data_IF_370947720828
#
_entry.id   IF_370947720828
#
_cell.length_a   1.000
_cell.length_b   1.000
_cell.length_c   1.000
_cell.angle_alpha   90.00
_cell.angle_beta   90.00
_cell.angle_gamma   90.00
#
_symmetry.space_group_name_H-M   'P 1'
#
loop_
_entity.id
_entity.type
_entity.pdbx_description
1 polymer ?
#
# COMPACT_ATOMS: atom_id res chain seq x y z
N UNK A 1 28.49 -2.31 16.93
CA UNK A 1 27.02 -3.01 17.54
C UNK A 1 25.95 -3.16 16.88
N UNK A 2 24.97 -4.32 16.55
CA UNK A 2 23.70 -4.53 15.87
C UNK A 2 23.19 -2.84 16.30
N UNK A 3 22.27 -2.41 15.06
CA UNK A 3 21.08 -1.64 15.64
C UNK A 3 19.50 -2.50 16.07
N UNK A 4 19.01 -1.83 17.51
CA UNK A 4 18.15 -2.38 17.83
C UNK A 4 16.72 -2.53 17.75
N UNK A 5 16.51 -1.38 16.50
CA UNK A 5 15.48 -1.41 15.92
C UNK A 5 15.16 -2.64 15.01
N UNK A 6 13.54 -3.48 14.98
CA UNK A 6 13.48 -3.74 13.81
C UNK A 6 13.57 -3.49 12.04
N UNK A 7 14.00 -4.23 11.57
CA UNK A 7 14.03 -3.79 9.99
C UNK A 7 13.07 -5.11 9.26
N UNK A 8 12.36 -4.15 8.45
CA UNK A 8 11.19 -4.56 7.66
C UNK A 8 11.98 -4.27 6.16
N UNK A 9 12.26 -5.74 5.26
CA UNK A 9 12.31 -4.94 4.07
C UNK A 9 11.73 -5.98 3.19
N UNK A 10 11.32 -5.38 2.67
CA UNK A 10 10.05 -5.48 0.96
C UNK A 10 10.72 -5.24 -0.02
N UNK A 11 10.89 -6.99 -0.54
CA UNK A 11 11.64 -6.65 -1.89
C UNK A 11 10.67 -6.94 -3.04
N UNK A 12 10.70 -5.97 -4.21
CA UNK A 12 9.54 -6.94 -5.69
C UNK A 12 10.64 -7.24 -6.56
N UNK A 13 9.91 -8.68 -5.95
CA UNK A 13 10.94 -9.42 -6.72
C UNK A 13 10.84 -10.01 -8.29
N UNK A 14 9.14 -9.50 -8.47
CA UNK A 14 8.60 -9.66 -9.83
C UNK A 14 8.25 -8.68 -10.69
N UNK A 15 7.22 -7.55 -9.85
CA UNK A 15 6.55 -6.59 -10.42
C UNK A 15 4.86 -6.83 -10.23
N UNK A 16 4.15 -6.45 -10.54
CA UNK A 16 2.26 -6.79 -11.07
C UNK A 16 1.63 -6.98 -12.23
N UNK A 17 0.82 -7.61 -12.99
CA UNK A 17 -0.35 -7.76 -13.85
C UNK A 17 -0.47 -6.22 -13.81
N UNK A 18 -0.75 -5.46 -12.73
CA UNK A 18 -2.16 -4.13 -13.08
C UNK A 18 -1.09 -3.39 -13.12
N UNK A 19 -1.97 -2.15 -13.25
CA UNK A 19 -1.42 -0.41 -13.66
C UNK A 19 -2.47 0.15 -12.71
N UNK A 20 -2.77 0.02 -12.02
CA UNK A 20 -3.72 1.08 -10.82
C UNK A 20 -3.47 2.34 -10.59
N UNK A 21 -4.82 3.08 -11.23
CA UNK A 21 -4.47 4.59 -11.12
C UNK A 21 -4.36 4.85 -9.45
N UNK A 22 -4.87 3.93 -8.24
CA UNK A 22 -4.91 4.68 -7.37
C UNK A 22 -3.09 3.53 -6.15
N UNK A 23 -2.43 2.99 -7.69
CA UNK A 23 -1.03 2.96 -6.41
C UNK A 23 -0.48 3.20 -5.56
N UNK A 24 -0.26 2.56 -4.37
CA UNK A 24 0.15 3.43 -4.02
C UNK A 24 1.69 2.80 -3.62
N UNK A 25 2.30 2.03 -4.19
CA UNK A 25 3.67 1.69 -4.60
C UNK A 25 4.35 2.81 -5.87
N UNK A 26 3.38 3.17 -6.41
CA UNK A 26 3.77 3.56 -8.11
C UNK A 26 4.01 2.78 -9.22
N UNK A 27 4.01 2.94 -10.18
CA UNK A 27 4.72 2.17 -11.46
C UNK A 27 5.70 2.02 -11.47
N UNK A 28 6.42 0.55 -11.76
CA UNK A 28 7.66 0.54 -12.64
C UNK A 28 7.54 -0.83 -13.19
N UNK A 29 8.57 -0.74 -14.17
CA UNK A 29 8.24 -2.00 -15.33
C UNK A 29 8.47 -3.31 -14.29
N UNK A 30 8.17 -4.28 -15.20
CA UNK A 30 7.80 -5.92 -14.47
C UNK A 30 9.62 -6.06 -14.64
N UNK A 31 9.98 -6.82 -13.66
CA UNK A 31 11.20 -7.33 -14.00
C UNK A 31 11.66 -8.46 -13.15
N UNK A 32 11.99 -9.86 -13.17
CA UNK A 32 12.04 -10.56 -12.43
C UNK A 32 13.61 -10.69 -11.84
N UNK A 33 13.79 -10.33 -10.59
CA UNK A 33 15.53 -10.19 -9.94
C UNK A 33 15.62 -11.49 -10.26
N UNK A 34 17.17 -11.77 -9.85
CA UNK A 34 18.05 -13.01 -10.03
C UNK A 34 17.47 -13.87 -8.81
N UNK A 35 17.73 -15.47 -9.28
CA UNK A 35 16.70 -16.25 -8.24
C UNK A 35 17.33 -16.08 -7.44
N UNK A 36 18.40 -15.94 -6.47
CA UNK A 36 18.95 -15.89 -5.14
C UNK A 36 18.75 -13.85 -4.21
N UNK A 37 17.85 -13.56 -5.15
CA UNK A 37 18.27 -11.90 -5.02
C UNK A 37 17.82 -11.42 -3.40
N UNK A 38 16.36 -12.67 -3.24
CA UNK A 38 16.18 -12.38 -1.68
C UNK A 38 17.04 -12.74 -0.61
N UNK A 39 17.85 -14.20 -0.75
CA UNK A 39 18.79 -14.58 0.58
C UNK A 39 20.48 -13.58 -0.11
N UNK A 40 20.26 -12.87 -0.80
CA UNK A 40 22.08 -11.89 -0.93
C UNK A 40 21.13 -10.92 -0.16
N UNK A 41 19.98 -10.16 -0.52
CA UNK A 41 19.81 -8.81 -0.14
C UNK A 41 19.43 -8.69 1.49
N UNK A 42 19.02 -10.19 2.14
CA UNK A 42 18.97 -10.17 3.40
C UNK A 42 20.16 -10.53 4.10
N UNK A 43 21.00 -11.16 3.79
CA UNK A 43 22.29 -11.51 4.39
C UNK A 43 23.59 -10.24 4.52
N UNK A 44 23.11 -9.32 3.09
CA UNK A 44 23.69 -8.19 3.32
C UNK A 44 23.28 -7.04 4.76
N UNK A 45 22.20 -7.48 5.45
CA UNK A 45 21.60 -6.59 6.60
C UNK A 45 21.70 -7.69 7.25
N UNK A 46 21.96 -8.86 7.07
CA UNK A 46 21.86 -9.14 8.77
C UNK A 46 23.12 -8.93 10.04
N UNK A 47 24.31 -8.40 9.70
CA UNK A 47 25.54 -7.95 10.32
C UNK A 47 25.17 -6.76 10.96
N UNK A 48 23.95 -5.97 10.78
CA UNK A 48 23.68 -4.65 11.24
C UNK A 48 22.27 -4.33 12.14
N UNK A 49 21.45 -5.67 11.67
CA UNK A 49 20.25 -5.54 12.68
C UNK A 49 20.14 -7.41 13.26
N UNK A 50 19.69 -7.36 14.34
CA UNK A 50 19.05 -8.22 15.26
C UNK A 50 17.93 -9.16 14.91
N UNK A 51 17.23 -8.05 14.49
CA UNK A 51 15.44 -8.68 14.14
C UNK A 51 15.22 -7.92 12.55
N UNK A 52 14.48 -8.76 11.58
CA UNK A 52 15.20 -8.74 10.50
C UNK A 52 13.46 -9.40 10.20
N UNK A 53 11.63 -8.75 9.08
CA UNK A 53 11.20 -9.32 8.78
C UNK A 53 11.27 -9.23 7.63
N UNK A 54 11.07 -9.95 6.77
CA UNK A 54 11.15 -9.96 5.27
C UNK A 54 10.27 -10.50 4.27
N UNK A 55 9.75 -9.48 3.32
CA UNK A 55 8.88 -9.59 2.53
C UNK A 55 9.22 -9.64 1.08
N UNK A 56 9.51 -10.95 -0.04
CA UNK A 56 9.75 -11.24 -1.28
C UNK A 56 8.54 -10.33 -2.15
N UNK A 57 7.23 -9.91 -1.93
CA UNK A 57 6.19 -10.17 -2.80
C UNK A 57 5.64 -8.65 -3.07
N UNK A 58 6.52 -7.70 -2.79
CA UNK A 58 5.51 -6.20 -2.93
C UNK A 58 5.50 -6.33 -4.19
N UNK A 59 4.78 -4.93 -4.03
CA UNK A 59 3.20 -5.10 -5.50
C UNK A 59 2.19 -5.80 -6.17
N UNK A 60 2.36 -6.88 -6.38
CA UNK A 60 1.34 -8.13 -6.27
C UNK A 60 2.00 -9.24 -5.48
N UNK A 61 1.43 -9.71 -4.59
CA UNK A 61 1.42 -10.62 -3.55
C UNK A 61 1.32 -12.14 -4.61
N UNK A 62 2.27 -12.77 -4.86
CA UNK A 62 2.72 -14.33 -4.86
C UNK A 62 2.53 -14.15 -6.33
N UNK A 63 2.91 -12.85 -7.31
CA UNK A 63 2.99 -13.07 -8.99
C UNK A 63 3.83 -13.91 -9.16
N UNK A 64 5.09 -14.21 -8.89
CA UNK A 64 6.11 -14.85 -8.89
C UNK A 64 5.47 -16.46 -9.33
N UNK A 65 6.00 -17.54 -10.05
CA UNK A 65 5.35 -18.85 -10.59
C UNK A 65 5.86 -19.71 -9.45
N UNK A 66 7.08 -19.20 -8.72
CA UNK A 66 7.56 -19.96 -7.52
C UNK A 66 6.88 -19.52 -6.18
N UNK A 67 5.79 -18.98 -6.01
CA UNK A 67 5.38 -18.42 -4.97
C UNK A 67 5.09 -19.39 -3.62
N UNK A 68 5.02 -20.67 -3.89
CA UNK A 68 5.03 -21.75 -2.42
C UNK A 68 6.25 -21.85 -1.89
N UNK A 69 7.73 -22.12 -3.03
CA UNK A 69 9.12 -21.94 -2.18
C UNK A 69 9.31 -20.64 -1.30
N UNK A 70 8.98 -19.12 -1.74
CA UNK A 70 9.12 -18.23 -1.68
C UNK A 70 8.32 -17.82 -0.59
N UNK A 71 7.09 -17.78 -0.20
CA UNK A 71 6.82 -18.00 1.04
C UNK A 71 7.42 -18.84 2.17
N UNK A 72 7.56 -19.88 1.96
CA UNK A 72 8.92 -20.30 3.29
C UNK A 72 10.02 -19.97 3.33
N UNK A 73 10.43 -19.36 1.98
CA UNK A 73 11.76 -18.61 2.73
C UNK A 73 11.97 -18.05 3.05
N UNK A 74 11.22 -16.67 2.49
CA UNK A 74 10.59 -15.48 3.68
C UNK A 74 10.76 -15.91 5.06
N UNK A 75 10.18 -16.72 5.45
CA UNK A 75 10.10 -17.53 6.96
C UNK A 75 11.44 -17.70 7.22
N UNK A 76 12.06 -18.21 6.36
CA UNK A 76 13.43 -18.35 6.73
C UNK A 76 14.58 -17.04 6.84
N UNK A 77 14.50 -16.32 5.85
CA UNK A 77 15.07 -15.11 6.09
C UNK A 77 14.77 -14.60 7.18
N UNK A 78 13.65 -13.89 7.62
CA UNK A 78 13.45 -13.44 8.50
C UNK A 78 13.74 -13.70 10.17
N UNK A 79 15.06 -12.71 10.25
CA UNK A 79 16.03 -13.48 11.40
C UNK A 79 14.86 -13.04 12.77
N UNK A 80 14.64 -14.06 13.59
CA UNK A 80 13.82 -13.85 15.07
C UNK A 80 12.38 -13.17 14.86
N UNK A 81 11.39 -12.65 13.36
CA UNK A 81 10.86 -12.36 13.25
C UNK A 81 9.78 -13.54 11.99
N UNK A 82 8.57 -13.54 12.37
CA UNK A 82 8.20 -14.58 11.09
C UNK A 82 7.24 -13.62 10.85
N UNK A 83 7.08 -13.37 9.33
CA UNK A 83 6.72 -12.01 8.76
C UNK A 83 5.00 -13.13 8.74
N UNK A 84 3.87 -11.95 9.21
CA UNK A 84 2.55 -11.99 9.40
C UNK A 84 1.84 -12.35 7.66
N UNK A 85 1.42 -13.25 7.25
CA UNK A 85 0.89 -13.18 6.08
C UNK A 85 -0.73 -12.57 6.14
N UNK A 86 -0.03 -11.40 5.55
CA UNK A 86 -1.21 -10.42 5.04
C UNK A 86 -2.66 -10.67 4.36
N UNK A 87 -3.88 -10.45 4.63
CA UNK A 87 -4.71 -10.23 3.83
C UNK A 87 -5.21 -10.08 2.05
N UNK A 88 -3.30 -10.03 1.87
CA UNK A 88 -3.13 -9.33 0.63
C UNK A 88 -2.89 -10.79 -0.40
N UNK A 89 -3.43 -11.03 -1.50
CA UNK A 89 -3.07 -12.27 -2.37
C UNK A 89 -3.34 -11.53 -3.79
N UNK A 90 -2.97 -12.42 -4.66
CA UNK A 90 -3.13 -11.72 -6.20
C UNK A 90 -3.90 -12.98 -6.29
N UNK A 91 -5.43 -11.90 -7.05
CA UNK A 91 -6.86 -11.75 -7.38
C UNK A 91 -6.30 -12.42 -8.45
N UNK A 92 -5.25 -11.92 -10.08
CA UNK A 92 -4.92 -12.35 -10.92
C UNK A 92 -4.50 -14.55 -10.76
N UNK A 93 -3.86 -14.28 -9.28
CA UNK A 93 -2.84 -15.71 -9.65
C UNK A 93 -4.45 -16.68 -9.18
N UNK A 94 -5.53 -16.49 -7.97
CA UNK A 94 -6.56 -17.04 -7.80
C UNK A 94 -7.47 -17.57 -9.42
N UNK A 95 -7.53 -16.29 -9.94
CA UNK A 95 -8.29 -16.88 -11.14
C UNK A 95 -7.67 -18.24 -11.97
N UNK A 96 -6.35 -18.17 -11.97
CA UNK A 96 -5.90 -18.74 -13.13
C UNK A 96 -4.97 -20.07 -12.78
N UNK A 97 -4.74 -19.75 -11.57
CA UNK A 97 -4.18 -21.13 -10.31
C UNK A 97 -5.16 -21.73 -9.96
N UNK A 98 -5.49 -22.90 -10.22
CA UNK A 98 -6.46 -24.12 -9.16
C UNK A 98 -5.63 -24.38 -8.19
N UNK A 99 -4.48 -24.43 -8.03
CA UNK A 99 -3.99 -25.11 -6.54
C UNK A 99 -3.57 -23.88 -5.66
N UNK A 100 -3.95 -22.50 -6.25
CA UNK A 100 -3.43 -20.93 -5.40
C UNK A 100 -4.08 -21.07 -3.77
N UNK A 101 -5.41 -21.37 -4.00
CA UNK A 101 -6.33 -20.72 -3.18
C UNK A 101 -6.58 -22.06 -1.92
N UNK A 102 -6.63 -23.11 -2.33
CA UNK A 102 -5.97 -24.09 -1.24
C UNK A 102 -4.33 -24.22 -0.92
N UNK A 103 -3.49 -23.50 -1.32
CA UNK A 103 -2.10 -23.12 -0.73
C UNK A 103 -2.64 -21.70 0.23
N UNK A 104 -3.48 -20.30 -0.48
CA UNK A 104 -3.49 -19.89 0.98
C UNK A 104 -3.71 -20.18 2.00
N UNK A 105 -4.62 -21.24 1.82
CA UNK A 105 -6.15 -21.93 2.86
C UNK A 105 -4.90 -22.76 3.78
N UNK A 106 -4.02 -23.20 3.43
CA UNK A 106 -2.90 -24.25 3.82
C UNK A 106 -1.85 -23.39 4.71
N UNK A 107 -1.37 -22.11 4.59
CA UNK A 107 -0.66 -21.46 4.87
C UNK A 107 -1.49 -20.54 5.88
N UNK A 108 -2.53 -20.70 6.27
CA UNK A 108 -3.30 -19.81 7.29
C UNK A 108 -4.28 -18.74 6.83
N UNK A 109 -4.64 -18.42 5.74
CA UNK A 109 -4.97 -16.97 5.05
C UNK A 109 -6.33 -17.58 4.98
N UNK A 110 -7.07 -16.63 6.20
CA UNK A 110 -8.15 -16.75 6.27
C UNK A 110 -9.27 -15.86 5.51
N UNK A 111 -8.86 -14.81 5.27
CA UNK A 111 -9.39 -13.46 4.58
C UNK A 111 -8.23 -12.81 3.66
N UNK A 112 -9.07 -12.57 2.33
CA UNK A 112 -8.65 -12.00 1.32
C UNK A 112 -9.49 -10.55 0.85
N UNK A 113 -8.05 -9.39 0.69
CA UNK A 113 -8.71 -8.29 0.41
C UNK A 113 -8.98 -8.05 -1.26
N UNK A 114 -9.66 -7.84 -2.03
CA UNK A 114 -9.89 -7.66 -3.07
C UNK A 114 -10.29 -6.20 -3.51
N UNK A 115 -9.41 -5.29 -4.31
CA UNK A 115 -9.97 -4.08 -4.44
C UNK A 115 -11.03 -3.76 -5.52
N UNK A 116 -12.24 -3.02 -5.57
CA UNK A 116 -13.15 -2.54 -6.60
C UNK A 116 -13.59 -1.07 -6.67
N UNK A 117 -13.39 -0.82 -7.89
CA UNK A 117 -13.40 0.67 -7.84
C UNK A 117 -14.88 1.50 -8.20
N UNK A 118 -16.17 0.61 -8.46
CA UNK A 118 -17.34 0.85 -8.96
C UNK A 118 -17.36 -0.30 -9.76
N UNK A 119 -18.51 -0.59 -10.47
CA UNK A 119 -18.95 -1.50 -11.62
C UNK A 119 -17.90 -1.66 -13.00
N UNK A 120 -18.31 -2.35 -13.68
CA UNK A 120 -17.61 -3.28 -14.70
C UNK A 120 -16.39 -2.32 -15.26
N UNK A 121 -16.75 -0.92 -15.80
CA UNK A 121 -15.93 -0.53 -16.90
C UNK A 121 -14.90 0.64 -15.90
N UNK A 122 -15.66 1.00 -14.78
CA UNK A 122 -14.56 1.84 -13.71
C UNK A 122 -14.01 0.93 -13.39
N UNK A 123 -14.17 0.22 -12.99
CA UNK A 123 -13.17 -1.03 -12.10
C UNK A 123 -12.12 -1.67 -13.09
N UNK A 124 -12.47 -1.66 -14.01
CA UNK A 124 -11.54 -2.21 -15.29
C UNK A 124 -10.12 -0.99 -15.88
N UNK A 125 -11.15 0.04 -15.75
CA UNK A 125 -10.29 1.54 -15.66
C UNK A 125 -9.02 1.98 -14.72
N UNK A 126 -9.56 1.71 -13.47
CA UNK A 126 -8.50 1.78 -12.02
C UNK A 126 -7.84 0.64 -12.13
N UNK A 127 -8.09 -0.41 -12.53
CA UNK A 127 -7.10 -1.49 -12.09
C UNK A 127 -5.78 -1.34 -13.45
N UNK A 128 -6.30 -1.25 -14.98
CA UNK A 128 -5.52 -0.54 -15.86
C UNK A 128 -5.45 -1.74 -16.79
N UNK A 129 -6.97 -3.47 -16.40
CA UNK A 129 -6.81 -4.01 -17.31
C UNK A 129 -8.25 -4.69 -17.22
N UNK A 130 -8.34 -5.08 -19.13
CA UNK A 130 -10.07 -5.61 -19.13
C UNK A 130 -10.17 -6.43 -18.45
N UNK A 131 -11.46 -6.86 -17.75
CA UNK A 131 -11.80 -7.97 -16.89
C UNK A 131 -11.39 -8.34 -15.87
N UNK A 132 -10.74 -6.67 -15.34
CA UNK A 132 -10.61 -6.95 -13.83
C UNK A 132 -11.84 -7.18 -12.85
N UNK A 133 -12.64 -6.21 -13.33
CA UNK A 133 -13.91 -6.49 -12.40
C UNK A 133 -14.63 -8.01 -12.66
N UNK A 134 -14.92 -8.88 -13.82
CA UNK A 134 -15.30 -10.46 -13.81
C UNK A 134 -14.12 -10.76 -13.08
N UNK A 135 -12.61 -10.64 -13.29
CA UNK A 135 -11.80 -11.94 -12.32
C UNK A 135 -12.06 -11.46 -10.92
N UNK A 136 -12.26 -10.51 -10.65
CA UNK A 136 -12.65 -9.90 -9.07
C UNK A 136 -13.69 -11.00 -8.26
N UNK A 137 -14.84 -10.81 -9.01
CA UNK A 137 -15.85 -11.57 -9.10
C UNK A 137 -15.45 -12.96 -8.94
N UNK A 138 -15.02 -13.54 -9.60
CA UNK A 138 -14.41 -15.15 -10.05
C UNK A 138 -13.52 -15.33 -8.56
N UNK A 139 -12.75 -14.21 -8.30
CA UNK A 139 -11.77 -14.70 -7.48
C UNK A 139 -12.52 -14.24 -5.97
N UNK A 140 -13.53 -13.94 -5.76
CA UNK A 140 -14.66 -14.34 -4.48
C UNK A 140 -15.66 -15.72 -4.62
N UNK A 141 -15.58 -15.82 -5.46
CA UNK A 141 -16.65 -17.82 -5.84
C UNK A 141 -15.57 -18.28 -5.35
N UNK A 142 -14.18 -18.20 -5.96
CA UNK A 142 -13.24 -19.23 -5.86
C UNK A 142 -12.94 -19.33 -4.04
N UNK A 143 -12.74 -18.22 -3.33
CA UNK A 143 -12.13 -17.36 -2.07
C UNK A 143 -13.46 -18.34 -1.10
N UNK A 144 -14.81 -18.37 -1.51
CA UNK A 144 -15.86 -18.57 -0.99
C UNK A 144 -15.32 -20.21 -0.72
N UNK A 145 -15.46 -20.58 -2.21
CA UNK A 145 -15.53 -22.19 -2.39
C UNK A 145 -14.32 -22.78 -1.29
N UNK A 146 -13.63 -22.03 -0.63
CA UNK A 146 -12.18 -22.46 0.15
C UNK A 146 -12.46 -21.89 1.25
N UNK A 147 -13.77 -21.85 1.79
CA UNK A 147 -13.70 -21.17 3.08
C UNK A 147 -12.62 -20.12 3.37
N UNK A 148 -12.20 -19.46 2.86
CA UNK A 148 -11.89 -18.08 2.81
C UNK A 148 -12.60 -16.56 2.54
N UNK A 149 -12.53 -16.07 3.99
CA UNK A 149 -13.87 -14.63 3.68
C UNK A 149 -12.56 -13.72 2.36
N UNK A 150 -13.82 -13.31 1.56
CA UNK A 150 -13.47 -12.12 0.91
C UNK A 150 -13.33 -11.29 1.48
N UNK A 151 -12.64 -9.94 1.22
CA UNK A 151 -12.85 -8.71 2.20
C UNK A 151 -12.66 -8.04 0.69
N UNK A 152 -14.30 -6.91 0.64
CA UNK A 152 -14.23 -5.81 -0.43
C UNK A 152 -13.89 -4.56 -0.17
N UNK A 153 -12.71 -4.14 -0.96
CA UNK A 153 -12.32 -2.79 -0.60
C UNK A 153 -12.31 -1.89 -1.71
N UNK A 154 -12.91 -0.51 -1.92
CA UNK A 154 -13.01 0.66 -2.32
C UNK A 154 -12.31 1.72 -2.11
N UNK A 155 -11.95 2.58 -2.85
CA UNK A 155 -11.47 3.62 -2.87
C UNK A 155 -12.58 4.43 -3.49
N UNK A 156 -13.07 5.96 -3.07
CA UNK A 156 -14.16 6.76 -3.23
C UNK A 156 -13.58 7.76 -3.44
N UNK A 157 -13.95 8.31 -4.73
CA UNK A 157 -13.62 9.75 -5.50
C UNK A 157 -14.74 10.03 -5.96
N UNK A 158 -14.72 11.78 -6.23
CA UNK A 158 -15.49 12.43 -7.12
C UNK A 158 -16.49 11.44 -8.74
N UNK A 159 -15.63 10.68 -9.16
CA UNK A 159 -15.81 10.06 -10.61
C UNK A 159 -16.39 8.45 -10.08
N UNK A 160 -16.17 8.52 -8.85
CA UNK A 160 -17.50 6.87 -8.59
C UNK A 160 -17.78 6.66 -7.84
N UNK A 161 -18.39 7.84 -6.77
CA UNK A 161 -19.20 8.32 -6.05
C UNK A 161 -20.28 7.18 -5.98
N UNK A 162 -21.00 7.31 -7.20
CA UNK A 162 -22.36 7.32 -7.46
C UNK A 162 -22.59 5.79 -8.17
N UNK A 163 -21.21 5.26 -8.31
CA UNK A 163 -21.66 3.53 -8.77
C UNK A 163 -21.29 3.15 -7.39
N UNK A 164 -20.82 3.29 -6.60
CA UNK A 164 -20.13 2.20 -5.27
C UNK A 164 -21.61 2.04 -4.34
N UNK A 165 -22.66 2.49 -4.43
CA UNK A 165 -23.59 2.00 -3.78
C UNK A 165 -24.06 0.69 -4.26
N UNK A 166 -24.53 1.11 -6.07
CA UNK A 166 -24.57 -0.36 -6.88
C UNK A 166 -23.71 -2.03 -6.17
N UNK A 167 -22.28 -1.26 -5.94
CA UNK A 167 -21.35 -1.87 -5.73
C UNK A 167 -21.13 -3.02 -4.41
N UNK A 168 -22.37 -1.89 -3.69
CA UNK A 168 -22.23 -2.55 -2.30
C UNK A 168 -23.40 -3.46 -2.25
N UNK A 169 -24.77 -3.17 -3.06
CA UNK A 169 -25.91 -4.00 -3.27
C UNK A 169 -25.75 -4.97 -3.88
N UNK A 170 -24.44 -5.16 -4.80
CA UNK A 170 -24.11 -6.54 -5.65
C UNK A 170 -23.63 -7.17 -4.56
N UNK A 171 -23.06 -6.68 -3.31
CA UNK A 171 -22.16 -7.96 -2.80
C UNK A 171 -23.58 -8.12 -1.33
N UNK A 172 -24.73 -8.02 -1.23
CA UNK A 172 -25.86 -8.43 -0.82
C UNK A 172 -26.33 -8.90 -1.51
N UNK A 173 -26.83 -8.69 -2.98
CA UNK A 173 -27.58 -9.84 -3.73
C UNK A 173 -26.63 -10.88 -3.85
N UNK A 174 -25.32 -10.81 -3.75
CA UNK A 174 -24.34 -12.23 -4.16
C UNK A 174 -24.41 -13.14 -2.07
N UNK A 175 -25.33 -12.65 -1.92
CA UNK A 175 -25.45 -13.09 -0.10
C UNK A 175 -23.69 -13.24 0.61
N UNK A 176 -22.85 -12.33 0.70
CA UNK A 176 -21.52 -12.97 0.70
C UNK A 176 -21.54 -12.58 2.63
N UNK A 177 -22.01 -12.26 3.12
CA UNK A 177 -22.05 -12.07 4.46
C UNK A 177 -22.66 -13.06 5.11
N UNK A 178 -23.73 -14.21 4.61
CA UNK A 178 -24.43 -15.39 4.59
C UNK A 178 -23.50 -16.17 4.94
N UNK A 179 -22.76 -16.38 3.66
CA UNK A 179 -21.93 -17.48 2.66
C UNK A 179 -20.57 -17.50 3.91
N UNK A 180 -19.75 -16.62 3.94
CA UNK A 180 -18.98 -15.99 4.52
C UNK A 180 -19.25 -16.97 6.01
N UNK A 181 -20.44 -16.53 6.71
CA UNK A 181 -21.50 -17.06 8.38
C UNK A 181 -21.33 -18.66 8.02
N UNK A 182 -21.21 -18.98 6.73
CA UNK A 182 -21.70 -20.81 6.82
C UNK A 182 -20.36 -21.55 7.34
N UNK A 183 -19.19 -21.00 6.46
CA UNK A 183 -17.96 -21.54 7.46
C UNK A 183 -17.30 -20.47 8.74
N UNK A 184 -17.90 -19.86 9.12
CA UNK A 184 -17.65 -19.21 10.27
C UNK A 184 -16.32 -18.20 10.00
N UNK A 185 -16.75 -17.32 8.68
CA UNK A 185 -16.08 -16.16 8.60
C UNK A 185 -16.61 -15.14 8.41
N UNK A 186 -16.19 -14.35 8.08
CA UNK A 186 -16.84 -12.06 8.14
C UNK A 186 -16.99 -11.46 6.64
N UNK A 187 -17.96 -11.69 6.04
CA UNK A 187 -17.52 -11.08 5.01
C UNK A 187 -17.10 -9.39 5.75
N UNK A 188 -16.96 -8.25 4.96
CA UNK A 188 -16.34 -6.77 5.24
C UNK A 188 -15.99 -6.35 3.90
N UNK A 189 -17.33 -5.14 4.17
CA UNK A 189 -16.95 -4.16 2.75
C UNK A 189 -16.34 -2.70 3.62
N UNK A 190 -15.30 -1.98 2.61
CA UNK A 190 -15.14 -1.12 3.49
C UNK A 190 -14.71 -0.05 2.50
N UNK A 191 -14.95 0.79 2.60
CA UNK A 191 -14.72 2.41 1.92
C UNK A 191 -13.35 2.93 2.43
N UNK A 192 -12.89 3.38 1.31
CA UNK A 192 -11.36 4.58 1.69
C UNK A 192 -11.34 5.92 0.85
N UNK A 193 -11.09 6.98 1.32
CA UNK A 193 -10.98 8.40 0.67
C UNK A 193 -9.61 7.47 -0.22
N UNK A 194 -8.77 6.83 -0.02
CA UNK A 194 -7.74 7.03 -0.74
C UNK A 194 -6.14 7.56 0.19
N UNK A 195 -4.99 7.05 -0.14
CA UNK A 195 -4.07 7.69 0.43
C UNK A 195 -3.25 8.56 -0.74
N UNK A 196 -2.48 9.55 -0.27
CA UNK A 196 -1.60 10.24 -1.14
C UNK A 196 -0.56 9.73 -1.87
N UNK A 197 0.16 8.80 -1.68
CA UNK A 197 1.30 8.00 -2.08
C UNK A 197 1.43 7.50 -3.47
N UNK A 198 2.79 7.06 -4.30
CA UNK A 198 2.22 6.89 -5.33
C UNK A 198 1.66 7.09 -6.46
N UNK A 199 0.97 6.14 -7.18
CA UNK A 199 0.15 6.90 -7.94
C UNK A 199 -1.22 7.36 -7.80
N UNK A 200 -1.64 6.87 -6.41
CA UNK A 200 -2.70 8.08 -5.83
C UNK A 200 -3.00 8.94 -5.65
N UNK A 201 -1.23 10.07 -5.73
CA UNK A 201 -1.44 11.08 -5.33
C UNK A 201 -2.23 12.01 -6.56
N UNK A 202 -1.76 10.99 -8.18
CA UNK A 202 -2.54 12.19 -9.44
C UNK A 202 -3.90 12.38 -9.05
N UNK A 203 -4.95 11.21 -8.19
CA UNK A 203 -5.77 11.80 -8.01
C UNK A 203 -6.42 12.54 -7.24
N UNK A 204 -5.31 13.35 -6.68
CA UNK A 204 -5.79 14.88 -5.61
C UNK A 204 -6.80 15.42 -6.54
N UNK A 205 -7.43 15.87 -7.56
CA UNK A 205 -8.19 16.96 -8.70
C UNK A 205 -9.60 15.94 -8.41
N UNK A 206 -9.84 14.65 -8.53
CA UNK A 206 -11.11 13.69 -8.51
C UNK A 206 -11.12 13.31 -6.74
N UNK A 207 -10.58 13.82 -6.02
CA UNK A 207 -10.39 13.62 -4.35
C UNK A 207 -12.08 14.27 -4.10
N UNK A 208 -12.57 13.23 -2.95
CA UNK A 208 -14.09 13.29 -2.41
C UNK A 208 -14.11 14.47 -2.11
N UNK A 209 -15.39 15.26 -1.85
CA UNK A 209 -15.98 15.82 -0.77
C UNK A 209 -16.71 15.40 -0.01
N UNK A 210 -16.28 15.45 1.47
CA UNK A 210 -17.10 14.70 2.15
C UNK A 210 -18.50 15.16 2.09
N UNK A 211 -19.06 16.00 1.89
CA UNK A 211 -20.63 15.89 1.93
C UNK A 211 -20.99 15.00 0.28
N UNK A 212 -20.18 14.49 -0.68
CA UNK A 212 -20.86 14.38 -1.43
C UNK A 212 -20.76 12.72 -1.56
N UNK A 213 -20.78 12.27 -0.23
CA UNK A 213 -19.88 10.77 0.52
C UNK A 213 -21.96 10.24 0.45
N UNK A 214 -21.94 8.94 -0.53
CA UNK A 214 -23.30 8.33 -0.19
C UNK A 214 -23.63 7.93 1.32
N UNK A 215 -25.06 8.30 2.21
CA UNK A 215 -25.09 7.85 3.33
C UNK A 215 -25.01 6.50 3.64
N UNK A 216 -25.36 6.09 2.79
CA UNK A 216 -25.67 4.37 3.00
C UNK A 216 -23.97 3.86 2.77
N UNK A 217 -23.23 4.66 2.65
CA UNK A 217 -21.81 3.98 2.73
C UNK A 217 -20.92 4.74 3.88
N UNK A 218 -21.27 5.42 4.77
CA UNK A 218 -20.48 5.89 5.63
C UNK A 218 -20.36 5.57 6.86
N UNK A 219 -21.77 4.10 6.78
CA UNK A 219 -20.77 2.73 8.45
C UNK A 219 -19.50 1.95 7.49
N UNK A 220 -19.22 2.04 6.39
CA UNK A 220 -18.27 1.36 5.98
C UNK A 220 -16.86 1.59 5.66
N UNK A 221 -16.73 3.51 6.58
CA UNK A 221 -15.75 4.13 6.50
C UNK A 221 -14.91 3.34 7.95
N UNK A 222 -13.98 3.36 7.79
CA UNK A 222 -12.92 3.20 9.29
C UNK A 222 -12.93 4.43 10.11
N UNK A 223 -12.21 5.26 9.71
CA UNK A 223 -12.35 6.76 10.27
C UNK A 223 -12.97 7.58 9.77
N UNK A 224 -14.25 7.73 9.61
CA UNK A 224 -14.98 8.72 8.62
C UNK A 224 -15.28 9.86 9.42
N UNK A 225 -14.94 9.90 11.19
CA UNK A 225 -15.64 11.27 11.60
C UNK A 225 -14.04 12.03 11.57
N UNK A 226 -13.08 11.29 11.58
CA UNK A 226 -11.93 12.11 11.24
C UNK A 226 -10.95 12.28 9.66
N UNK A 227 -12.21 12.57 9.00
CA UNK A 227 -11.87 12.99 7.85
C UNK A 227 -12.50 14.38 7.63
N UNK A 228 -11.84 15.05 7.56
CA UNK A 228 -11.95 16.87 7.36
C UNK A 228 -11.64 17.53 6.07
N UNK A 229 -12.48 18.56 5.42
CA UNK A 229 -11.93 19.11 4.37
C UNK A 229 -10.49 20.15 4.29
N UNK A 230 -9.67 20.10 3.49
CA UNK A 230 -8.89 20.48 3.28
C UNK A 230 -8.31 21.63 4.07
N UNK A 231 -9.66 22.83 3.73
CA UNK A 231 -9.58 24.25 4.19
C UNK A 231 -9.75 23.78 5.96
N UNK A 232 -10.31 22.72 6.29
CA UNK A 232 -10.29 22.74 7.88
C UNK A 232 -8.67 22.55 8.27
N UNK A 233 -8.35 21.62 7.52
CA UNK A 233 -7.42 21.14 7.90
C UNK A 233 -5.80 22.55 7.68
N UNK A 234 -6.13 22.92 7.01
CA UNK A 234 -4.86 24.53 6.75
C UNK A 234 -5.42 25.24 7.75
N UNK A 235 -6.65 25.42 8.66
CA UNK A 235 -7.05 26.08 9.96
C UNK A 235 -6.52 25.80 10.48
N UNK A 236 -6.45 24.36 11.56
CA UNK A 236 -5.60 23.69 12.39
C UNK A 236 -4.13 24.02 12.18
N UNK A 237 -3.55 23.67 10.94
CA UNK A 237 -2.11 23.76 11.05
C UNK A 237 -1.34 24.63 10.81
N UNK A 238 -2.25 26.10 9.98
CA UNK A 238 -1.54 26.81 9.22
C UNK A 238 -0.05 27.76 10.55
N UNK A 239 -0.63 27.64 11.89
CA UNK A 239 0.28 27.93 12.87
C UNK A 239 1.39 27.18 13.61
N UNK A 240 1.43 25.78 12.84
CA UNK A 240 2.05 24.53 13.36
C UNK A 240 3.44 24.23 13.53
N UNK A 241 3.95 24.66 14.15
CA UNK A 241 5.67 24.57 14.15
C UNK A 241 6.02 23.41 14.22
N UNK A 242 5.16 21.86 14.59
CA UNK A 242 5.93 20.50 14.62
C UNK A 242 6.49 20.26 12.98
N UNK A 243 7.66 19.39 12.98
CA UNK A 243 7.66 18.96 11.78
C UNK A 243 7.17 17.76 11.31
N UNK A 244 7.10 17.56 10.08
CA UNK A 244 6.03 16.27 9.39
C UNK A 244 7.43 14.96 9.49
N UNK A 245 7.28 14.42 10.51
CA UNK A 245 8.27 13.31 10.39
C UNK A 245 7.88 12.14 9.96
N UNK A 246 7.66 11.37 8.66
CA UNK A 246 7.01 10.29 8.27
C UNK A 246 7.62 9.24 9.83
N UNK A 247 6.32 8.66 9.60
CA UNK A 247 5.90 7.38 10.91
C UNK A 247 6.51 6.10 10.32
N UNK A 248 8.25 6.38 11.43
CA UNK A 248 8.82 5.11 11.73
C UNK A 248 9.00 4.94 13.35
N UNK A 249 8.38 5.38 14.00
CA UNK A 249 8.44 5.09 15.48
C UNK A 249 9.23 3.61 15.84
N UNK A 250 8.59 2.66 15.60
CA UNK A 250 8.71 1.70 15.92
C UNK A 250 9.48 0.52 15.39
N UNK A 251 10.22 0.90 14.13
CA UNK A 251 11.00 0.25 13.18
C UNK A 251 11.44 0.99 11.96
N UNK A 252 12.41 0.17 11.09
CA UNK A 252 12.68 1.08 10.29
C UNK A 252 12.30 -0.41 8.74
N UNK A 253 11.60 0.53 8.04
CA UNK A 253 11.16 0.12 6.94
C UNK A 253 11.40 0.43 5.34
N UNK A 254 12.36 -0.68 4.80
CA UNK A 254 13.03 -0.14 3.96
C UNK A 254 12.72 -1.02 2.26
N UNK A 255 12.45 -0.58 1.33
CA UNK A 255 12.06 -1.31 -0.05
C UNK A 255 13.07 -0.90 -0.79
N UNK A 256 13.16 -2.60 -1.32
CA UNK A 256 14.15 -3.05 -2.45
C UNK A 256 13.26 -3.13 -4.31
N UNK A 257 13.67 -2.23 -4.65
CA UNK A 257 12.82 -2.21 -6.03
C UNK A 257 13.90 -3.42 -6.87
N UNK A 258 12.95 -3.56 -8.08
CA UNK A 258 13.52 -4.66 -8.80
C UNK A 258 14.83 -4.65 -9.74
N UNK A 259 15.64 -3.42 -9.46
CA UNK A 259 16.52 -2.69 -10.30
C UNK A 259 17.78 -2.92 -8.74
N UNK A 260 17.25 -3.04 -7.86
CA UNK A 260 18.57 -2.95 -6.57
C UNK A 260 18.49 -1.47 -5.77
N UNK A 261 17.57 -0.41 -6.72
CA UNK A 261 17.66 0.98 -5.92
C UNK A 261 16.64 0.57 -4.52
N UNK A 262 17.56 1.18 -3.24
CA UNK A 262 17.53 1.06 -1.95
C UNK A 262 16.47 2.05 -1.32
N UNK A 263 15.02 1.92 -0.85
CA UNK A 263 14.40 3.21 -0.87
C UNK A 263 14.14 3.27 0.42
N UNK A 264 13.67 5.00 1.42
CA UNK A 264 13.44 4.52 2.51
C UNK A 264 11.65 4.80 2.39
N UNK A 265 11.09 3.59 3.31
CA UNK A 265 9.79 3.36 3.43
C UNK A 265 8.88 2.48 1.99
N UNK A 266 8.00 1.77 1.38
CA UNK A 266 7.90 0.97 0.84
C UNK A 266 6.40 1.99 -0.18
N UNK A 267 6.12 3.17 0.11
CA UNK A 267 5.47 4.32 -0.38
C UNK A 267 6.40 4.79 -1.42
N UNK A 268 7.26 5.15 -0.99
CA UNK A 268 7.48 6.54 -1.84
C UNK A 268 9.07 5.94 -2.82
N UNK A 269 8.85 5.53 -3.78
CA UNK A 269 9.65 5.58 -5.10
C UNK A 269 10.23 6.41 -5.44
N UNK A 270 10.38 7.58 -5.24
CA UNK A 270 10.75 8.70 -5.64
C UNK A 270 12.13 9.16 -5.04
N UNK A 271 13.17 9.44 -6.34
CA UNK A 271 14.59 9.96 -6.15
C UNK A 271 15.26 10.58 -4.72
N UNK A 272 13.96 11.62 -4.35
CA UNK A 272 13.90 12.20 -3.13
C UNK A 272 14.07 10.86 -1.41
N UNK A 273 13.75 9.98 -1.94
CA UNK A 273 13.33 8.58 -0.67
C UNK A 273 14.51 7.84 -1.30
N UNK A 274 14.94 7.87 -2.49
CA UNK A 274 16.26 6.95 -2.34
C UNK A 274 17.08 7.13 -1.71
N UNK A 275 18.03 5.92 -0.74
CA UNK A 275 18.90 5.86 -0.17
C UNK A 275 20.26 5.55 -0.83
N UNK A 276 20.40 4.62 -2.03
CA UNK A 276 21.24 4.28 -2.89
C UNK A 276 20.85 2.77 -3.49
N UNK A 277 21.55 2.09 -4.12
CA UNK A 277 21.45 0.54 -5.36
C UNK A 277 22.54 -0.06 -4.34
N UNK A 278 22.34 -1.16 -3.93
CA UNK A 278 22.43 -2.77 -3.30
C UNK A 278 23.34 -3.09 -3.91
N UNK A 279 23.99 -2.91 -5.62
CA UNK A 279 24.59 -3.54 -6.39
C UNK A 279 25.53 -2.56 -6.37
N UNK A 280 25.25 -1.06 -6.56
CA UNK A 280 26.90 -0.08 -6.51
C UNK A 280 27.30 0.43 -5.70
N UNK A 281 26.72 0.32 -4.47
CA UNK A 281 27.05 1.61 -3.26
C UNK A 281 27.60 0.33 -2.35
N UNK A 282 28.37 0.53 -1.39
CA UNK A 282 28.66 0.02 -0.20
C UNK A 282 28.01 0.10 0.63
N UNK A 283 27.73 -1.35 1.38
CA UNK A 283 25.97 -1.69 2.36
C UNK A 283 26.96 -1.27 3.84
N UNK A 284 28.18 -0.59 3.81
CA UNK A 284 28.16 0.32 5.78
C UNK A 284 27.57 1.51 5.39
N UNK A 285 27.85 2.37 4.18
CA UNK A 285 27.78 4.06 3.85
C UNK A 285 25.80 3.47 3.73
N UNK A 286 25.03 2.55 3.19
CA UNK A 286 23.71 2.75 2.83
C UNK A 286 23.20 1.95 4.58
N UNK A 287 23.51 1.43 4.84
CA UNK A 287 22.78 1.17 6.37
C UNK A 287 23.12 2.47 7.57
N UNK A 288 24.34 3.32 7.27
CA UNK A 288 24.82 4.49 7.83
C UNK A 288 23.76 5.41 8.12
N UNK A 289 23.72 5.90 6.54
CA UNK A 289 22.24 6.57 5.45
C UNK A 289 20.76 6.65 6.18
N UNK A 290 20.49 5.57 6.76
CA UNK A 290 19.14 4.81 6.78
C UNK A 290 19.35 4.71 8.13
N UNK A 291 20.34 4.53 8.92
CA UNK A 291 20.45 4.88 10.56
C UNK A 291 20.75 6.15 11.41
N UNK A 292 21.27 7.14 10.41
CA UNK A 292 21.06 8.03 10.81
C UNK A 292 20.00 9.24 9.94
N UNK A 293 19.41 8.35 9.21
CA UNK A 293 18.39 9.08 8.39
C UNK A 293 18.91 10.22 7.39
N UNK A 294 19.78 10.04 7.13
CA UNK A 294 20.56 11.02 6.50
C UNK A 294 19.99 10.85 4.52
N UNK A 295 18.64 11.03 4.42
CA UNK A 295 18.41 10.86 3.13
C UNK A 295 17.30 12.54 2.68
N UNK A 296 17.65 12.98 1.74
CA UNK A 296 17.37 14.32 0.96
C UNK A 296 15.83 14.40 1.58
N UNK A 297 14.96 13.50 1.59
CA UNK A 297 13.19 13.59 2.15
C UNK A 297 13.51 14.04 3.62
N UNK A 298 13.95 13.04 4.58
CA UNK A 298 14.18 13.06 5.46
C UNK A 298 14.75 14.41 6.36
N UNK A 299 16.01 14.76 5.41
CA UNK A 299 16.24 16.23 5.88
C UNK A 299 15.50 17.09 6.52
N UNK A 300 14.70 17.34 4.46
CA UNK A 300 14.04 18.34 4.53
C UNK A 300 12.40 18.31 5.39
N UNK A 301 11.90 17.21 5.46
CA UNK A 301 10.46 17.13 6.33
C UNK A 301 11.40 17.39 7.72
N UNK A 302 12.38 17.38 8.37
CA UNK A 302 13.07 18.03 9.45
C UNK A 302 13.15 19.53 9.65
N UNK A 303 13.38 20.02 8.21
CA UNK A 303 13.68 21.30 8.04
C UNK A 303 12.91 22.61 8.03
N UNK A 304 11.82 21.69 7.43
CA UNK A 304 9.77 22.71 7.67
C UNK A 304 9.36 22.05 8.61
N UNK A 305 8.47 23.12 9.09
CA UNK A 305 7.16 23.08 9.56
C UNK A 305 5.97 22.54 9.02
N UNK A 306 4.72 22.02 9.67
CA UNK A 306 3.40 21.74 8.97
C UNK A 306 2.90 22.77 8.96
N UNK A 307 2.93 24.18 9.41
CA UNK A 307 2.69 25.05 9.36
C UNK A 307 3.25 26.15 8.31
N UNK A 308 4.48 25.72 7.64
CA UNK A 308 5.07 26.12 6.72
C UNK A 308 4.53 25.51 5.20
N UNK A 309 4.56 23.83 5.33
CA UNK A 309 4.09 23.17 4.36
C UNK A 309 2.24 23.92 3.73
N UNK A 310 1.67 24.10 4.71
CA UNK A 310 0.47 24.29 4.79
C UNK A 310 -0.21 25.22 3.96
N UNK A 311 0.63 26.54 4.47
CA UNK A 311 1.06 27.77 4.21
C UNK A 311 1.07 28.06 2.59
N UNK A 312 2.09 26.96 2.21
CA UNK A 312 2.67 27.30 0.80
C UNK A 312 2.09 26.05 -0.02
N UNK A 313 1.23 25.33 0.22
CA UNK A 313 0.84 24.18 -1.23
C UNK A 313 -0.47 23.70 -0.22
N UNK A 314 -1.03 23.61 1.22
CA UNK A 314 -2.59 23.90 1.07
C UNK A 314 -3.34 24.37 -0.04
N UNK A 315 -4.51 24.28 -0.30
CA UNK A 315 -5.87 24.87 -0.37
C UNK A 315 -6.68 25.26 0.24
N UNK A 316 -6.47 26.32 0.82
CA UNK A 316 -7.71 26.98 1.96
C UNK A 316 -8.95 27.18 1.89
N UNK A 317 -9.01 27.00 0.70
CA UNK A 317 -10.71 26.87 0.31
C UNK A 317 -11.32 25.47 -0.48
N UNK A 318 -10.49 24.65 -0.25
CA UNK A 318 -10.86 23.45 -0.60
C UNK A 318 -11.63 22.40 0.25
N UNK A 319 -12.59 22.04 -0.40
CA UNK A 319 -13.91 20.94 0.39
C UNK A 319 -13.23 19.42 0.11
N UNK A 320 -12.12 18.96 -0.69
CA UNK A 320 -11.50 18.03 -0.35
C UNK A 320 -11.26 16.93 0.49
N UNK A 321 -11.55 16.24 0.87
CA UNK A 321 -11.38 15.21 2.14
C UNK A 321 -10.51 14.65 2.19
N UNK A 322 -9.76 15.17 3.55
CA UNK A 322 -8.22 13.93 3.97
C UNK A 322 -8.62 13.24 5.56
N UNK A 323 -7.76 12.29 5.72
CA UNK A 323 -7.73 11.75 6.70
C UNK A 323 -5.86 12.50 6.88
N UNK A 324 -5.82 12.57 8.06
CA UNK A 324 -4.38 13.72 8.75
C UNK A 324 -3.17 13.26 8.27
N UNK A 325 -2.80 12.20 8.13
CA UNK A 325 -1.42 11.08 7.69
C UNK A 325 -1.65 11.51 5.90
N UNK A 326 -2.19 11.52 5.34
CA UNK A 326 -2.72 11.22 4.16
C UNK A 326 -1.93 12.64 3.59
N UNK A 327 -3.17 13.86 3.88
CA UNK A 327 -2.36 15.49 3.70
C UNK A 327 -1.03 15.59 4.50
N UNK A 328 -0.80 15.07 5.38
CA UNK A 328 0.68 15.50 5.69
C UNK A 328 1.78 15.60 4.81
N UNK A 329 1.33 13.91 4.23
CA UNK A 329 2.49 13.04 3.30
C UNK A 329 2.04 13.76 1.74
N UNK A 330 0.88 14.29 1.16
CA UNK A 330 0.79 14.89 0.03
C UNK A 330 1.66 16.39 0.19
N UNK A 331 1.65 16.84 1.40
CA UNK A 331 1.79 18.64 1.44
C UNK A 331 3.57 18.40 1.21
N UNK A 332 4.04 17.22 2.36
CA UNK A 332 5.51 17.06 1.79
C UNK A 332 5.79 16.52 0.65
N UNK A 333 5.70 15.82 -0.33
CA UNK A 333 5.69 15.17 -1.11
C UNK A 333 5.74 16.47 -2.12
N UNK A 334 4.76 17.41 -2.33
CA UNK A 334 4.98 18.49 -3.09
C UNK A 334 5.66 19.14 -3.09
N UNK A 335 6.39 20.32 -1.65
CA UNK A 335 7.84 20.20 -1.14
C UNK A 335 8.42 19.77 -1.66
N UNK A 336 8.97 18.70 -1.84
CA UNK A 336 10.24 17.82 -2.19
C UNK A 336 9.89 17.88 -3.95
N UNK A 337 8.97 17.89 -4.56
CA UNK A 337 8.78 17.81 -6.07
C UNK A 337 9.50 18.87 -6.65
N UNK A 338 8.59 20.31 -5.75
CA UNK A 338 9.17 21.47 -6.14
C UNK A 338 10.71 22.16 -5.63
N UNK A 339 11.13 21.40 -4.79
CA UNK A 339 12.62 21.74 -4.46
C UNK A 339 13.61 21.21 -5.96
N UNK A 340 12.86 20.16 -6.43
CA UNK A 340 14.06 19.62 -7.93
C UNK A 340 13.79 20.05 -9.24
N UNK A 341 12.58 21.08 -9.38
CA UNK A 341 12.57 22.56 -10.37
C UNK A 341 13.27 23.91 -10.21
#
# INVERSE_FOLDING_TARGET
MKNKKALTLAVDMYGCPNRCLHCWLSHMPNRAMEPNADEWIADLFKPYFDEIEFFSWLREPDFCPDYHSRWERDKTLSANAVPPRFELASFWRIVRDPEYAGFLKEVGVNCVQLTFFGMEATTDRYVGRKGAFSELLKATEILLDHDISPRWQTFINEENKDELPALLQLSKDLELAKRCEAFGGVFRFFVHPGSCDGENRKLYPIRIIKEHIPEELIPYFLNYDELYPEKQWYEMWKDDTSHVVPHNSEGIVLYVANNYDLFFNFTHMRPEWRIGNLKTDPIDELVRRVVEEDIPALREARSITLGELVRRYADPFSEKAFEEEDLRMYLLNTHLERMEE
#
